data_IF_166269619873
#
_entry.id   IF_166269619873
#
_cell.length_a   1.000
_cell.length_b   1.000
_cell.length_c   1.000
_cell.angle_alpha   90.00
_cell.angle_beta   90.00
_cell.angle_gamma   90.00
#
_symmetry.space_group_name_H-M   'P 1'
#
loop_
_entity.id
_entity.type
_entity.pdbx_description
1 polymer ?
#
# COMPACT_ATOMS: atom_id res chain seq x y z
N UNK A 1 -11.41 45.63 35.52
CA UNK A 1 -10.97 44.35 35.30
C UNK A 1 -11.63 44.10 33.84
N UNK A 2 -10.82 44.66 32.94
CA UNK A 2 -11.58 44.67 31.81
C UNK A 2 -10.71 44.23 31.07
N UNK A 3 -10.49 43.31 30.40
CA UNK A 3 -9.47 42.78 29.44
C UNK A 3 -9.64 43.52 28.07
N UNK A 4 -8.67 44.08 27.65
CA UNK A 4 -9.43 44.71 26.49
C UNK A 4 -9.00 43.74 25.84
N UNK A 5 -9.90 43.04 24.29
CA UNK A 5 -10.01 42.37 23.59
C UNK A 5 -9.06 41.99 23.06
N UNK A 6 -7.99 42.89 22.49
CA UNK A 6 -7.09 43.25 21.63
C UNK A 6 -5.50 42.47 22.24
N UNK A 7 -5.61 42.56 23.81
CA UNK A 7 -4.60 42.04 24.36
C UNK A 7 -5.20 40.55 24.74
N UNK A 8 -6.00 39.77 24.40
CA UNK A 8 -6.24 38.55 24.10
C UNK A 8 -6.08 37.92 23.23
N UNK A 9 -6.62 38.49 21.91
CA UNK A 9 -6.05 38.07 20.39
C UNK A 9 -4.86 38.01 20.09
N UNK A 10 -3.94 39.53 20.77
CA UNK A 10 -2.34 39.76 20.78
C UNK A 10 -2.14 38.29 20.91
N UNK A 11 -2.17 37.85 22.50
CA UNK A 11 -1.16 36.87 23.06
C UNK A 11 -1.82 35.41 22.54
N UNK A 12 -3.43 35.53 22.03
CA UNK A 12 -3.32 34.24 21.59
C UNK A 12 -2.52 33.57 20.01
N UNK A 13 -2.28 34.87 19.55
CA UNK A 13 -2.08 34.78 18.12
C UNK A 13 -0.46 34.49 17.99
N UNK A 14 -0.14 35.26 19.03
CA UNK A 14 1.88 34.99 19.53
C UNK A 14 1.83 33.69 19.89
N UNK A 15 1.14 33.05 20.82
CA UNK A 15 0.85 31.68 21.55
C UNK A 15 0.99 30.76 19.78
N UNK A 16 0.20 30.87 19.00
CA UNK A 16 0.22 30.11 18.08
C UNK A 16 0.98 30.40 16.93
N UNK A 17 1.49 31.22 17.37
CA UNK A 17 3.54 31.32 16.40
C UNK A 17 4.34 30.27 16.97
N UNK A 18 4.47 30.52 17.77
CA UNK A 18 5.37 29.54 19.36
C UNK A 18 5.11 28.15 18.87
N UNK A 19 3.45 27.71 19.12
CA UNK A 19 3.29 26.49 19.26
C UNK A 19 2.72 25.49 17.94
N UNK A 20 3.66 26.43 16.41
CA UNK A 20 3.92 25.65 15.65
C UNK A 20 4.69 24.86 15.23
N UNK A 21 6.27 24.86 15.97
CA UNK A 21 7.26 24.48 15.67
C UNK A 21 6.87 22.62 16.61
N UNK A 22 6.23 22.84 17.32
CA UNK A 22 5.97 21.73 18.71
C UNK A 22 4.64 20.62 17.80
N UNK A 23 3.91 21.08 16.69
CA UNK A 23 2.87 20.25 16.26
C UNK A 23 3.63 19.08 15.60
N UNK A 24 3.02 17.85 15.33
CA UNK A 24 3.36 16.74 15.73
C UNK A 24 3.93 16.56 13.99
N UNK A 25 4.33 16.67 13.43
CA UNK A 25 4.70 16.33 11.61
C UNK A 25 4.03 15.37 11.77
N UNK A 26 3.02 15.14 10.59
CA UNK A 26 1.73 14.44 10.18
C UNK A 26 2.49 13.77 9.21
N UNK A 27 3.56 13.11 9.04
CA UNK A 27 4.12 11.81 8.36
C UNK A 27 3.07 10.95 7.74
N UNK A 28 2.70 11.05 6.20
CA UNK A 28 2.04 9.94 5.88
C UNK A 28 2.61 8.73 5.78
N UNK A 29 2.05 8.00 6.56
CA UNK A 29 2.55 6.39 6.16
C UNK A 29 2.16 6.02 5.44
N UNK A 30 3.11 5.64 4.42
CA UNK A 30 3.06 4.87 2.68
C UNK A 30 2.64 3.65 3.41
N UNK A 31 1.15 2.98 3.21
CA UNK A 31 1.48 1.59 3.18
C UNK A 31 2.12 0.64 2.95
N UNK A 32 2.82 -0.28 3.65
CA UNK A 32 3.49 -1.19 3.21
C UNK A 32 2.55 -2.24 1.90
N UNK A 33 3.29 -2.06 0.92
CA UNK A 33 2.94 -3.04 -0.12
C UNK A 33 3.03 -4.42 0.10
N UNK A 34 1.39 -4.71 0.86
CA UNK A 34 0.61 -5.88 1.19
C UNK A 34 1.69 -6.85 0.13
N UNK A 35 2.87 -7.82 -0.08
CA UNK A 35 2.97 -9.05 -0.90
C UNK A 35 1.01 -9.36 -1.16
N UNK A 36 0.77 -9.36 -1.91
CA UNK A 36 -0.37 -9.93 -2.25
C UNK A 36 -0.41 -11.60 -2.24
N UNK A 37 -0.62 -12.40 -1.40
CA UNK A 37 -0.34 -14.15 -1.16
C UNK A 37 -1.06 -14.52 -2.24
N UNK A 38 -0.06 -15.08 -2.77
CA UNK A 38 -0.58 -15.76 -3.91
C UNK A 38 -1.65 -16.37 -4.50
N UNK A 39 -2.74 -16.44 -5.33
CA UNK A 39 -4.07 -17.34 -4.85
C UNK A 39 -3.76 -18.84 -5.22
N UNK A 40 -3.99 -19.34 -4.15
CA UNK A 40 -3.79 -20.85 -4.28
C UNK A 40 -4.74 -21.73 -5.19
N UNK A 41 -4.04 -22.06 -5.84
CA UNK A 41 -4.49 -22.68 -7.46
C UNK A 41 -4.39 -24.38 -7.03
N UNK A 42 -6.05 -24.63 -6.91
CA UNK A 42 -6.16 -26.21 -6.52
C UNK A 42 -5.09 -26.93 -6.98
N UNK A 43 -4.72 -26.85 -8.61
CA UNK A 43 -3.61 -27.89 -9.08
C UNK A 43 -2.51 -27.76 -8.62
N UNK A 44 -1.77 -28.83 -8.18
CA UNK A 44 -0.28 -28.75 -7.61
C UNK A 44 0.84 -28.61 -8.41
N UNK A 45 0.33 -27.88 -9.85
CA UNK A 45 1.47 -27.42 -10.50
C UNK A 45 0.71 -26.49 -11.23
N UNK A 46 1.02 -24.76 -11.63
CA UNK A 46 0.45 -24.03 -12.24
C UNK A 46 1.59 -22.96 -12.99
N UNK A 47 1.63 -22.67 -14.16
CA UNK A 47 2.50 -21.41 -14.77
C UNK A 47 1.19 -19.93 -15.07
N UNK A 48 1.32 -18.98 -14.77
CA UNK A 48 1.11 -17.79 -15.60
C UNK A 48 1.84 -17.10 -16.32
N UNK A 49 1.40 -16.80 -17.41
CA UNK A 49 2.30 -15.82 -18.13
C UNK A 49 1.11 -14.85 -19.18
N UNK A 50 2.20 -13.73 -18.93
CA UNK A 50 0.99 -12.70 -19.46
C UNK A 50 1.63 -12.59 -21.13
N UNK A 51 0.97 -12.95 -21.91
CA UNK A 51 1.14 -13.17 -23.34
C UNK A 51 1.94 -11.79 -23.99
N UNK A 52 1.33 -10.47 -23.50
CA UNK A 52 1.63 -9.57 -23.96
C UNK A 52 3.28 -9.09 -23.87
N UNK A 53 3.85 -9.44 -22.38
CA UNK A 53 4.97 -8.86 -22.25
C UNK A 53 6.04 -10.78 -21.89
N UNK A 54 5.39 -11.74 -22.33
CA UNK A 54 5.86 -12.87 -21.92
C UNK A 54 5.94 -13.18 -21.01
N UNK A 55 5.85 -12.62 -19.83
CA UNK A 55 6.47 -12.46 -18.31
C UNK A 55 5.67 -13.51 -17.30
N UNK A 56 6.69 -14.26 -16.70
CA UNK A 56 5.92 -15.30 -16.13
C UNK A 56 5.05 -14.26 -14.48
N UNK A 57 3.66 -14.29 -14.62
CA UNK A 57 3.09 -14.22 -13.31
C UNK A 57 3.22 -14.25 -12.24
N UNK A 58 3.29 -16.06 -12.33
CA UNK A 58 2.84 -17.16 -11.60
C UNK A 58 3.37 -18.31 -12.03
N UNK A 59 4.07 -18.44 -11.08
CA UNK A 59 4.97 -20.19 -11.09
C UNK A 59 4.46 -20.97 -9.38
N UNK A 60 4.41 -21.94 -10.22
CA UNK A 60 3.90 -23.44 -8.82
C UNK A 60 4.62 -24.79 -9.48
N UNK A 61 5.61 -25.41 -9.11
CA UNK A 61 6.13 -26.28 -10.33
C UNK A 61 6.26 -26.18 -11.68
N UNK A 62 6.84 -25.55 -11.99
CA UNK A 62 6.39 -25.47 -13.59
C UNK A 62 7.14 -26.45 -14.08
N UNK A 63 8.31 -27.06 -13.57
CA UNK A 63 8.92 -28.03 -14.64
C UNK A 63 8.35 -29.63 -14.20
N UNK A 64 7.38 -29.64 -13.47
CA UNK A 64 6.43 -31.15 -13.18
C UNK A 64 6.11 -31.63 -14.38
N UNK A 65 6.14 -32.38 -15.45
CA UNK A 65 6.25 -33.18 -16.32
C UNK A 65 5.26 -33.93 -15.86
N UNK A 66 3.88 -33.79 -16.08
CA UNK A 66 2.33 -34.09 -16.27
C UNK A 66 1.87 -34.69 -17.72
N UNK A 67 1.08 -35.53 -17.82
CA UNK A 67 0.65 -36.01 -18.89
C UNK A 67 0.03 -34.83 -19.71
N UNK A 68 -0.60 -34.81 -20.57
CA UNK A 68 -1.01 -33.94 -21.60
C UNK A 68 -2.47 -34.55 -22.14
N UNK A 69 -3.68 -34.30 -21.58
CA UNK A 69 -4.72 -34.78 -22.01
C UNK A 69 -4.92 -33.47 -23.01
N UNK A 70 -5.66 -34.16 -24.31
CA UNK A 70 -6.09 -33.38 -25.43
C UNK A 70 -7.25 -33.47 -25.53
N UNK A 71 -8.35 -32.27 -25.63
CA UNK A 71 -9.73 -32.73 -25.92
C UNK A 71 -10.21 -33.13 -27.39
N UNK A 72 -10.07 -34.54 -27.57
CA UNK A 72 -11.42 -34.56 -28.88
C UNK A 72 -12.55 -33.57 -29.02
N UNK A 73 -12.19 -32.64 -30.02
CA UNK A 73 -13.44 -32.16 -30.62
C UNK A 73 -13.95 -33.04 -31.44
#
# INVERSE_FOLDING_TARGET
MLIMPKFRVSLFSLALMLAVPFAPQAVAKTAAATTASQPEIASGSAMIVDLNTNKVIYSNHPDLVRRLRLSAN
#
